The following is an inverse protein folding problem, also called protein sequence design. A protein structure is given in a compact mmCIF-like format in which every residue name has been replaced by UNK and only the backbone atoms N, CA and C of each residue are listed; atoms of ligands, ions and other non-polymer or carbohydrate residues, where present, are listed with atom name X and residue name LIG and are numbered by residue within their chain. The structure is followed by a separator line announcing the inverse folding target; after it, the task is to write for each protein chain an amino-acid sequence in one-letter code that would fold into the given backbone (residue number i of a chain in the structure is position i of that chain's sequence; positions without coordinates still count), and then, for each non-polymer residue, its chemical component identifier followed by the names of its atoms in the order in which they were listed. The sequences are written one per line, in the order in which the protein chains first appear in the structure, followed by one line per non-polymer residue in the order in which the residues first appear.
data_IF_179417287833
#
_entry.id   IF_179417287833
#
_cell.length_a   1.000
_cell.length_b   1.000
_cell.length_c   1.000
_cell.angle_alpha   90.00
_cell.angle_beta   90.00
_cell.angle_gamma   90.00
#
_symmetry.space_group_name_H-M   'P 1'
#
loop_
_entity.id
_entity.type
_entity.pdbx_description
1 polymer ?
#
# COMPACT_ATOMS: atom_id res chain seq x y z
N UNK A 1 -14.96 -16.83 -17.00
CA UNK A 1 -14.57 -16.47 -16.58
C UNK A 1 -14.07 -16.84 -16.11
N UNK A 2 -14.15 -15.96 -15.69
CA UNK A 2 -13.62 -15.94 -15.16
C UNK A 2 -13.48 -15.82 -14.55
N UNK A 3 -13.48 -15.72 -14.27
CA UNK A 3 -13.80 -15.02 -13.60
C UNK A 3 -12.82 -14.45 -12.37
N UNK A 4 -13.10 -14.10 -12.80
CA UNK A 4 -12.23 -13.27 -11.65
C UNK A 4 -11.97 -13.43 -10.13
N UNK A 5 -11.33 -14.21 -10.09
CA UNK A 5 -10.69 -14.84 -8.66
C UNK A 5 -10.42 -13.99 -8.22
N UNK A 6 -10.08 -12.74 -8.04
CA UNK A 6 -9.07 -11.74 -7.47
C UNK A 6 -7.89 -12.05 -7.90
N UNK A 7 -6.97 -11.39 -7.06
CA UNK A 7 -5.74 -11.15 -7.29
C UNK A 7 -4.71 -12.20 -6.82
N UNK A 8 -3.71 -12.60 -8.06
CA UNK A 8 -2.67 -13.48 -7.71
C UNK A 8 -1.86 -13.06 -6.33
N UNK A 9 -0.92 -14.09 -5.63
CA UNK A 9 -0.21 -13.25 -5.03
C UNK A 9 0.88 -12.13 -5.57
N UNK A 10 1.34 -12.28 -6.79
CA UNK A 10 2.39 -11.43 -7.66
C UNK A 10 1.45 -9.88 -7.81
N UNK A 11 0.39 -10.31 -7.86
CA UNK A 11 -0.54 -8.79 -8.09
C UNK A 11 -0.64 -8.29 -6.79
N UNK A 12 -0.60 -8.92 -5.80
CA UNK A 12 -0.69 -8.12 -4.58
C UNK A 12 0.35 -7.43 -4.25
N UNK A 13 1.53 -8.03 -4.79
CA UNK A 13 2.85 -7.54 -4.34
C UNK A 13 2.92 -5.86 -5.07
N UNK A 14 2.14 -6.25 -6.72
CA UNK A 14 2.58 -5.18 -7.29
C UNK A 14 1.70 -4.08 -6.46
N UNK A 15 0.01 -4.27 -6.62
CA UNK A 15 -0.46 -3.42 -5.77
C UNK A 15 -0.40 -2.51 -4.82
N UNK A 16 0.74 -3.02 -3.80
CA UNK A 16 1.15 -3.17 -2.39
C UNK A 16 1.86 -2.04 -2.65
N UNK A 17 2.52 -2.07 -3.95
CA UNK A 17 3.85 -1.10 -3.81
C UNK A 17 3.40 -0.17 -4.71
N UNK A 18 2.45 0.02 -5.25
CA UNK A 18 1.80 0.92 -5.83
C UNK A 18 0.69 1.94 -5.05
N UNK A 19 0.25 1.59 -4.09
CA UNK A 19 -0.39 2.16 -2.83
C UNK A 19 0.10 2.65 -1.54
N UNK A 20 1.34 2.26 -1.69
CA UNK A 20 2.39 2.64 -0.80
C UNK A 20 2.71 3.84 -1.62
N UNK A 21 3.30 3.96 -2.46
CA UNK A 21 3.78 5.41 -3.69
C UNK A 21 2.65 5.52 -3.54
N UNK A 22 1.32 5.78 -4.06
CA UNK A 22 0.26 6.50 -4.20
C UNK A 22 0.09 7.55 -2.76
N UNK A 23 0.70 6.85 -1.87
CA UNK A 23 0.71 7.66 -0.39
C UNK A 23 1.36 8.40 -0.27
N UNK A 24 2.89 7.93 -0.47
CA UNK A 24 3.94 9.06 -0.65
C UNK A 24 4.00 10.28 -1.39
N UNK A 25 3.20 10.04 -2.70
CA UNK A 25 2.92 10.91 -3.52
C UNK A 25 2.25 12.02 -2.76
N UNK A 26 1.01 11.13 -2.31
CA UNK A 26 0.10 12.57 -1.55
C UNK A 26 0.44 12.94 -0.69
N UNK A 27 1.43 12.11 0.19
CA UNK A 27 1.79 13.34 1.57
C UNK A 27 3.03 14.45 0.86
N UNK A 28 3.69 14.65 -0.20
CA UNK A 28 4.55 14.89 -0.61
C UNK A 28 3.75 16.23 -1.30
N UNK A 29 2.33 15.95 -2.13
CA UNK A 29 1.88 16.73 -2.53
C UNK A 29 1.25 17.93 -1.38
N UNK A 30 0.82 17.34 -0.65
CA UNK A 30 0.47 17.71 0.79
C UNK A 30 0.78 18.81 1.38
N UNK A 31 2.82 18.18 1.50
CA UNK A 31 3.77 19.11 2.28
C UNK A 31 3.63 20.29 0.80
N UNK A 32 3.75 20.08 -0.10
CA UNK A 32 4.11 21.07 -1.14
C UNK A 32 3.42 22.49 -1.56
N UNK A 33 2.09 22.06 -0.53
CA UNK A 33 0.41 22.83 -0.79
C UNK A 33 0.33 23.29 0.41
N UNK A 34 1.34 23.38 1.23
CA UNK A 34 1.15 23.59 2.72
C UNK A 34 0.74 25.19 3.09
N UNK A 35 0.90 25.27 1.87
CA UNK A 35 0.07 27.21 2.06
C UNK A 35 -1.46 27.29 1.45
N UNK A 36 -1.96 26.45 1.01
CA UNK A 36 -3.69 26.12 0.91
C UNK A 36 -3.64 25.19 1.51
N UNK A 37 -4.17 25.91 3.12
CA UNK A 37 -4.87 24.78 3.80
C UNK A 37 -5.36 23.95 3.49
N UNK A 38 -6.71 24.17 3.07
CA UNK A 38 -7.44 23.52 2.74
C UNK A 38 -6.94 22.35 2.12
N UNK A 39 -6.46 22.36 0.36
CA UNK A 39 -5.83 21.41 -0.62
C UNK A 39 -5.08 20.69 0.68
N UNK A 40 -4.07 20.85 1.02
CA UNK A 40 -3.12 20.33 1.81
C UNK A 40 -3.87 19.08 2.40
N UNK A 41 -4.40 19.52 3.97
CA UNK A 41 -5.46 18.53 4.47
C UNK A 41 -6.16 17.34 3.63
N UNK A 42 -6.67 18.32 2.51
CA UNK A 42 -7.29 17.05 1.29
C UNK A 42 -6.57 16.47 1.24
N UNK A 43 -5.09 16.41 0.47
CA UNK A 43 -4.47 15.32 0.08
C UNK A 43 -3.79 14.52 1.45
N UNK A 44 -3.79 15.01 2.84
CA UNK A 44 -3.28 14.08 4.16
C UNK A 44 -4.49 13.15 4.30
N UNK A 45 -5.41 14.28 4.30
CA UNK A 45 -6.71 12.78 4.33
C UNK A 45 -7.42 12.01 3.21
N UNK A 46 -6.79 12.37 2.12
CA UNK A 46 -6.44 11.07 0.88
C UNK A 46 -5.29 9.97 1.78
N UNK A 47 -4.02 10.28 1.63
CA UNK A 47 -3.45 9.26 2.08
C UNK A 47 -3.79 8.87 3.34
N UNK A 48 -4.26 9.32 4.05
CA UNK A 48 -5.15 8.35 5.44
C UNK A 48 -5.90 7.54 4.57
N UNK A 49 -6.75 7.54 3.69
CA UNK A 49 -8.12 7.16 3.48
C UNK A 49 -6.88 6.00 3.00
N UNK A 50 -6.38 5.59 2.28
CA UNK A 50 -5.41 4.43 1.89
C UNK A 50 -5.73 3.11 2.85
N UNK A 51 -5.08 3.47 3.77
CA UNK A 51 -5.57 2.56 5.08
C UNK A 51 -6.69 1.61 5.01
N UNK A 52 -7.44 1.80 5.19
CA UNK A 52 -8.57 1.21 4.55
C UNK A 52 -8.76 -0.24 3.61
N UNK A 53 -8.59 0.11 2.39
CA UNK A 53 -8.52 -0.78 1.42
C UNK A 53 -7.36 -1.62 1.50
N UNK A 54 -6.18 -0.78 1.69
CA UNK A 54 -4.87 -1.50 2.21
C UNK A 54 -5.05 -2.62 3.16
N UNK A 55 -5.65 -2.41 3.81
CA UNK A 55 -6.08 -3.47 5.35
C UNK A 55 -6.76 -4.35 4.60
N UNK A 56 -8.06 -4.09 4.34
CA UNK A 56 -8.80 -5.03 3.55
C UNK A 56 -8.23 -5.73 2.22
N UNK A 57 -7.08 -5.39 1.17
CA UNK A 57 -6.59 -6.56 0.80
C UNK A 57 -5.52 -7.08 1.15
N UNK A 58 -4.76 -6.71 2.55
CA UNK A 58 -3.82 -7.32 3.37
C UNK A 58 -4.76 -9.05 3.94
N UNK A 59 -5.52 -8.39 4.43
CA UNK A 59 -6.65 -9.34 4.73
C UNK A 59 -7.21 -10.17 3.54
N UNK A 60 -7.19 -10.19 2.75
CA UNK A 60 -7.54 -11.36 1.40
C UNK A 60 -6.18 -11.66 1.13
N UNK A 61 -5.23 -11.46 1.13
CA UNK A 61 -4.11 -11.64 0.83
C UNK A 61 -3.63 -12.62 1.80
N UNK A 62 -4.22 -12.58 3.01
CA UNK A 62 -3.83 -13.35 4.17
C UNK A 62 -4.27 -14.62 4.14
N UNK A 63 -6.01 -14.62 3.89
CA UNK A 63 -6.50 -15.71 3.57
C UNK A 63 -6.15 -16.81 2.16
N UNK A 64 -5.93 -15.81 1.50
CA UNK A 64 -4.79 -16.98 0.10
C UNK A 64 -3.81 -17.43 0.56
N UNK A 65 -3.16 -16.93 1.04
CA UNK A 65 -1.79 -17.68 1.08
C UNK A 65 -1.20 -17.67 2.57
N UNK A 66 -2.00 -17.53 3.84
CA UNK A 66 -1.65 -17.84 4.94
C UNK A 66 -0.85 -16.67 5.76
N UNK A 67 -1.12 -16.49 6.86
CA UNK A 67 -0.69 -14.97 7.73
C UNK A 67 1.12 -14.99 7.78
N UNK A 68 1.97 -16.06 7.74
CA UNK A 68 3.13 -16.37 7.81
C UNK A 68 4.06 -16.53 6.79
N UNK A 69 2.85 -16.37 5.30
CA UNK A 69 3.57 -16.22 3.89
C UNK A 69 4.70 -15.55 3.57
N UNK A 70 5.26 -16.11 2.37
CA UNK A 70 6.02 -14.74 1.86
C UNK A 70 5.97 -15.08 0.38
N UNK A 71 5.55 -13.93 -0.53
CA UNK A 71 5.45 -13.86 -1.63
C UNK A 71 6.39 -13.13 -2.61
N UNK A 72 7.23 -13.75 -3.35
CA UNK A 72 7.93 -13.47 -4.00
C UNK A 72 9.29 -12.70 -2.88
N UNK A 73 9.48 -13.21 -1.24
CA UNK A 73 10.26 -13.22 -0.91
C UNK A 73 10.12 -11.92 0.36
N UNK A 74 8.52 -11.35 0.06
CA UNK A 74 8.34 -10.33 0.54
C UNK A 74 7.06 -11.09 1.57
N UNK A 75 7.25 -10.57 3.32
CA UNK A 75 6.22 -11.38 3.99
C UNK A 75 5.26 -10.59 3.67
N UNK A 76 3.95 -11.36 4.18
CA UNK A 76 2.44 -10.89 3.46
C UNK A 76 2.19 -9.73 4.27
N UNK A 77 2.18 -9.42 5.05
CA UNK A 77 2.10 -8.11 6.52
C UNK A 77 2.94 -7.14 6.06
N UNK A 78 3.85 -7.03 5.00
CA UNK A 78 4.74 -6.03 4.24
C UNK A 78 4.36 -5.71 2.99
N UNK A 79 3.14 -6.63 2.59
CA UNK A 79 3.10 -6.42 0.91
C UNK A 79 2.48 -4.96 1.13
N UNK A 80 1.32 -4.72 1.98
CA UNK A 80 0.75 -3.01 1.88
C UNK A 80 1.43 -2.68 3.31
N UNK A 81 2.07 -2.51 4.24
CA UNK A 81 1.93 -1.38 5.20
C UNK A 81 3.59 -1.71 5.42
N UNK A 82 4.12 -2.68 5.15
CA UNK A 82 5.88 -2.34 5.13
C UNK A 82 6.05 -1.34 4.60
N UNK A 83 7.37 -0.82 4.79
CA UNK A 83 8.33 -0.09 4.48
C UNK A 83 9.02 0.09 3.55
N UNK A 84 8.94 0.43 1.96
CA UNK A 84 10.09 -0.07 1.27
C UNK A 84 11.54 0.44 1.35
N UNK A 85 11.49 1.86 2.23
CA UNK A 85 12.55 2.87 2.31
C UNK A 85 13.30 1.47 3.72
N UNK A 86 12.85 0.60 4.28
CA UNK A 86 13.47 0.48 5.23
C UNK A 86 14.62 -0.35 4.46
N UNK A 87 14.62 -1.35 3.31
CA UNK A 87 15.28 -1.97 2.63
C UNK A 87 16.42 -1.10 1.75
N UNK A 88 16.33 0.03 1.40
CA UNK A 88 17.14 1.17 0.99
C UNK A 88 18.13 1.54 2.04
N UNK A 89 17.53 1.64 3.07
CA UNK A 89 18.15 2.43 4.37
C UNK A 89 18.98 1.13 4.88
N UNK A 90 18.94 0.18 4.81
CA UNK A 90 20.35 -0.61 4.90
C UNK A 90 21.21 -0.84 3.87
N UNK A 91 20.74 -0.57 2.67
CA UNK A 91 22.19 -0.80 1.68
C UNK A 91 23.19 0.03 2.14
#
# INVERSE_FOLDING_TARGET
MSRNKGLSPTQHIELGRTLKRARELLLEAGMATRCYGKLSRGLFDAADGLTEPRAWLEKVLIDAVGEDAQVDGVHVRDCYFGSELEEEVDG
#
